data_IF_633632139819
#
_entry.id   IF_633632139819
#
_cell.length_a   1.000
_cell.length_b   1.000
_cell.length_c   1.000
_cell.angle_alpha   90.00
_cell.angle_beta   90.00
_cell.angle_gamma   90.00
#
_symmetry.space_group_name_H-M   'P 1'
#
loop_
_entity.id
_entity.type
_entity.pdbx_description
1 polymer ?
#
# COMPACT_ATOMS: atom_id res chain seq x y z
N UNK A 1 -60.96 35.36 -5.80
CA UNK A 1 -59.86 36.09 -5.85
C UNK A 1 -58.94 35.98 -4.57
N UNK A 2 -59.45 34.14 -4.59
CA UNK A 2 -57.95 34.19 -2.92
C UNK A 2 -56.59 32.91 -3.47
N UNK A 3 -57.54 32.07 -4.74
CA UNK A 3 -57.28 30.71 -4.69
C UNK A 3 -56.34 30.81 -6.05
N UNK A 4 -55.58 31.69 -6.88
CA UNK A 4 -54.85 31.93 -8.24
C UNK A 4 -53.29 31.95 -7.53
N UNK A 5 -53.03 33.14 -6.17
CA UNK A 5 -51.92 32.94 -5.60
C UNK A 5 -50.80 31.48 -4.78
N UNK A 6 -52.01 30.85 -4.54
CA UNK A 6 -51.59 29.90 -3.77
C UNK A 6 -50.96 28.89 -5.03
N UNK A 7 -51.44 28.26 -5.97
CA UNK A 7 -50.63 27.18 -6.76
C UNK A 7 -49.72 27.81 -7.53
N UNK A 8 -49.45 29.39 -7.63
CA UNK A 8 -48.20 29.61 -8.32
C UNK A 8 -46.95 29.69 -7.05
N UNK A 9 -46.91 29.76 -5.86
CA UNK A 9 -45.97 29.05 -5.16
C UNK A 9 -45.53 28.09 -4.91
N UNK A 10 -46.20 27.11 -5.00
CA UNK A 10 -45.92 25.66 -4.63
C UNK A 10 -45.50 25.06 -6.38
N UNK A 11 -45.13 25.56 -7.17
CA UNK A 11 -44.32 25.49 -8.58
C UNK A 11 -43.17 26.00 -8.14
N UNK A 12 -42.84 26.99 -7.34
CA UNK A 12 -41.35 27.61 -7.66
C UNK A 12 -40.88 27.16 -6.34
N UNK A 13 -41.23 26.01 -5.51
CA UNK A 13 -40.26 25.34 -4.61
C UNK A 13 -39.66 24.23 -5.06
N UNK A 14 -40.28 23.28 -5.94
CA UNK A 14 -39.88 22.08 -7.06
C UNK A 14 -38.64 22.57 -7.64
N UNK A 15 -37.99 23.43 -7.42
CA UNK A 15 -36.95 23.87 -8.38
C UNK A 15 -35.58 23.56 -8.01
N UNK A 16 -35.43 24.05 -6.74
CA UNK A 16 -34.30 23.83 -5.79
C UNK A 16 -33.40 23.02 -5.32
N UNK A 17 -33.83 21.96 -5.81
CA UNK A 17 -33.07 20.51 -5.19
C UNK A 17 -32.10 19.88 -6.44
N UNK A 18 -31.44 20.04 -7.33
CA UNK A 18 -30.97 19.99 -7.99
C UNK A 18 -29.43 20.36 -7.60
N UNK A 19 -29.18 19.40 -6.42
CA UNK A 19 -27.64 19.56 -5.63
C UNK A 19 -27.17 19.10 -7.27
N UNK A 20 -25.98 20.05 -6.87
CA UNK A 20 -24.66 19.79 -7.78
C UNK A 20 -23.96 18.88 -6.95
N UNK A 21 -23.76 17.54 -7.36
CA UNK A 21 -22.84 15.95 -7.53
C UNK A 21 -21.94 17.06 -8.18
N UNK A 22 -21.06 17.73 -7.58
CA UNK A 22 -19.66 17.95 -8.05
C UNK A 22 -18.81 16.25 -7.73
N UNK A 23 -19.46 15.36 -7.71
CA UNK A 23 -18.31 14.40 -7.74
C UNK A 23 -16.81 14.82 -8.45
N UNK A 24 -16.08 14.52 -7.81
CA UNK A 24 -14.60 14.60 -8.54
C UNK A 24 -14.85 13.27 -9.34
N UNK A 25 -14.91 13.98 -10.91
CA UNK A 25 -14.96 12.45 -12.13
C UNK A 25 -13.80 12.34 -12.42
N UNK A 26 -12.50 12.74 -11.89
CA UNK A 26 -10.93 12.06 -11.67
C UNK A 26 -10.87 10.68 -11.07
N UNK A 27 -11.75 10.83 -9.89
CA UNK A 27 -11.35 9.83 -8.76
C UNK A 27 -11.83 8.27 -9.23
N UNK A 28 -12.67 8.53 -10.29
CA UNK A 28 -13.37 7.10 -11.06
C UNK A 28 -12.59 6.15 -11.98
N UNK A 29 -11.31 7.04 -12.60
CA UNK A 29 -10.64 6.22 -13.56
C UNK A 29 -9.47 5.26 -12.63
N UNK A 30 -9.12 5.54 -11.41
CA UNK A 30 -8.46 4.85 -10.55
C UNK A 30 -8.53 3.71 -9.76
N UNK A 31 -9.82 2.98 -9.86
CA UNK A 31 -10.35 2.38 -9.16
C UNK A 31 -9.67 0.46 -9.46
N UNK A 32 -9.10 0.67 -10.70
CA UNK A 32 -8.60 -0.63 -10.92
C UNK A 32 -6.91 -0.97 -10.37
N UNK A 33 -6.14 0.37 -9.73
CA UNK A 33 -5.09 0.86 -8.86
C UNK A 33 -5.77 0.30 -7.52
N UNK A 34 -5.75 -0.68 -7.24
CA UNK A 34 -5.68 -1.78 -6.04
C UNK A 34 -4.13 -1.46 -5.33
N UNK A 35 -3.96 -0.19 -5.07
CA UNK A 35 -2.76 0.14 -4.18
C UNK A 35 -2.73 -0.27 -2.74
N UNK A 36 -2.57 -1.22 -3.12
CA UNK A 36 -2.32 -2.49 -1.73
C UNK A 36 -2.00 -1.26 -0.05
N UNK A 37 -2.10 -1.60 0.86
CA UNK A 37 -2.28 -0.48 1.81
C UNK A 37 -1.28 -1.41 2.28
N UNK A 38 -0.08 -0.50 3.39
CA UNK A 38 1.15 -1.00 3.86
C UNK A 38 0.55 -2.06 4.52
N UNK A 39 1.64 -3.03 5.22
CA UNK A 39 1.27 -4.69 6.13
C UNK A 39 1.82 -3.62 7.81
N UNK A 40 0.89 -3.44 7.96
CA UNK A 40 1.46 -3.07 9.58
C UNK A 40 1.94 -3.89 10.87
N UNK A 41 1.50 -5.21 10.77
CA UNK A 41 1.82 -6.10 11.47
C UNK A 41 1.07 -7.72 10.79
N UNK A 42 2.38 -8.80 11.75
CA UNK A 42 1.70 -9.74 10.87
C UNK A 42 0.49 -11.01 11.93
N UNK A 43 -0.05 -11.41 11.15
CA UNK A 43 -1.41 -11.66 11.58
C UNK A 43 -1.10 -12.94 12.49
N UNK A 44 -1.76 -13.44 13.57
CA UNK A 44 -1.51 -14.92 13.89
C UNK A 44 -1.12 -15.86 13.19
N UNK A 45 -1.59 -16.02 11.77
CA UNK A 45 -1.73 -17.47 10.92
C UNK A 45 -0.67 -16.99 9.82
N UNK A 46 0.60 -16.08 10.30
CA UNK A 46 1.48 -15.58 9.66
C UNK A 46 1.80 -15.01 8.25
N UNK A 47 0.13 -14.88 7.78
CA UNK A 47 0.16 -14.66 5.84
C UNK A 47 0.57 -13.11 6.08
N UNK A 48 0.42 -12.62 4.96
CA UNK A 48 0.79 -11.00 4.51
C UNK A 48 0.50 -11.08 3.43
N UNK A 49 -0.08 -9.89 3.25
CA UNK A 49 -0.34 -9.58 1.91
C UNK A 49 -0.31 -8.01 1.87
N UNK A 50 0.38 -7.02 1.33
CA UNK A 50 0.45 -5.73 0.85
C UNK A 50 1.40 -5.51 0.64
N UNK A 51 1.74 -3.55 0.90
CA UNK A 51 3.02 -2.97 1.08
C UNK A 51 4.00 -3.10 2.04
N UNK A 52 4.77 -3.38 2.23
CA UNK A 52 5.95 -3.12 2.97
C UNK A 52 7.45 -2.26 2.35
N UNK A 53 8.53 -1.91 3.63
CA UNK A 53 10.03 -1.49 3.29
C UNK A 53 10.53 -2.24 3.03
N UNK A 54 11.32 -2.83 2.04
CA UNK A 54 12.45 -3.56 2.17
C UNK A 54 13.64 -3.11 1.96
N UNK A 55 14.68 -3.63 2.49
CA UNK A 55 16.21 -2.96 2.14
C UNK A 55 17.37 -4.39 2.39
N UNK A 56 18.40 -4.19 2.32
CA UNK A 56 19.54 -4.86 3.19
C UNK A 56 19.14 -5.06 4.65
N UNK A 57 18.93 -6.24 5.58
CA UNK A 57 19.10 -5.24 6.50
C UNK A 57 20.41 -5.18 7.21
N UNK A 58 20.96 -5.96 7.01
CA UNK A 58 22.21 -5.42 7.74
C UNK A 58 22.95 -3.81 7.35
N UNK A 59 22.45 -3.58 6.53
CA UNK A 59 22.78 -1.81 5.75
C UNK A 59 21.89 -0.81 6.42
N UNK A 60 20.23 -1.13 6.55
CA UNK A 60 19.74 0.03 6.31
C UNK A 60 18.55 -0.31 7.44
N UNK A 61 18.73 -1.43 8.40
CA UNK A 61 17.89 -2.03 9.57
C UNK A 61 18.26 -2.55 10.45
N UNK A 62 19.71 -2.20 10.89
CA UNK A 62 20.54 -2.56 12.11
C UNK A 62 20.36 -3.63 12.34
N UNK A 63 20.29 -4.85 11.38
CA UNK A 63 20.14 -6.50 11.95
C UNK A 63 21.50 -6.92 11.58
N UNK A 64 21.61 -8.19 12.76
CA UNK A 64 22.51 -8.61 13.03
C UNK A 64 23.16 -9.90 11.86
N UNK A 65 23.00 -9.56 10.90
CA UNK A 65 23.27 -10.58 9.95
C UNK A 65 25.27 -10.49 9.53
N UNK A 66 25.57 -11.49 9.17
CA UNK A 66 26.98 -11.44 8.62
C UNK A 66 26.73 -11.04 7.23
N UNK A 67 25.79 -11.08 6.84
CA UNK A 67 25.92 -10.59 5.09
C UNK A 67 25.16 -10.02 4.69
N UNK A 68 24.91 -9.28 3.39
CA UNK A 68 24.15 -8.06 2.69
C UNK A 68 22.61 -9.78 1.84
N UNK A 69 21.85 -9.22 3.38
CA UNK A 69 20.75 -10.10 2.52
C UNK A 69 18.74 -9.33 2.50
N UNK A 70 18.16 -9.93 1.79
CA UNK A 70 16.87 -9.12 1.46
C UNK A 70 16.04 -9.42 2.73
N UNK A 71 15.93 -8.01 3.75
CA UNK A 71 14.94 -7.75 4.84
C UNK A 71 13.44 -7.05 4.45
N UNK A 72 12.25 -7.39 5.25
CA UNK A 72 11.25 -6.09 5.38
C UNK A 72 10.96 -5.74 6.51
N UNK A 73 10.38 -4.60 6.89
CA UNK A 73 10.02 -3.90 8.09
C UNK A 73 8.50 -3.66 7.81
N UNK A 74 7.86 -4.87 8.53
CA UNK A 74 6.53 -4.80 8.92
C UNK A 74 6.06 -3.91 10.21
N UNK A 75 5.59 -3.14 10.02
CA UNK A 75 5.34 -2.08 11.36
C UNK A 75 6.83 -1.84 11.82
N UNK A 76 6.74 -2.37 13.21
CA UNK A 76 8.25 -2.30 14.09
C UNK A 76 9.05 -3.05 14.00
N UNK A 77 8.91 -4.93 13.34
CA UNK A 77 9.31 -5.50 13.32
C UNK A 77 10.27 -6.10 11.59
N UNK A 78 11.41 -6.79 11.79
CA UNK A 78 12.51 -6.84 10.86
C UNK A 78 12.07 -7.98 10.61
N UNK A 79 11.76 -8.82 9.12
CA UNK A 79 11.96 -10.04 8.82
C UNK A 79 12.78 -10.38 7.49
N UNK A 80 13.54 -11.27 7.54
CA UNK A 80 14.72 -11.72 6.37
C UNK A 80 13.66 -12.12 5.97
N UNK A 81 14.09 -12.22 4.50
CA UNK A 81 13.15 -12.89 3.22
C UNK A 81 14.09 -13.99 2.85
N UNK A 82 13.83 -15.18 2.83
CA UNK A 82 14.72 -16.15 2.83
C UNK A 82 14.83 -17.00 1.07
N UNK A 83 13.87 -16.65 0.50
CA UNK A 83 13.66 -17.03 -1.01
C UNK A 83 13.75 -15.96 -2.03
N UNK A 84 14.05 -15.42 -1.21
CA UNK A 84 13.86 -14.10 -2.82
C UNK A 84 16.20 -13.79 -2.49
N UNK A 85 16.54 -13.19 -3.50
CA UNK A 85 17.74 -12.91 -3.64
C UNK A 85 18.01 -11.32 -3.60
N UNK A 86 18.97 -10.98 -3.02
CA UNK A 86 18.73 -9.38 -2.60
C UNK A 86 18.96 -8.47 -4.01
N UNK A 87 19.49 -9.71 -4.97
CA UNK A 87 19.94 -8.95 -6.09
C UNK A 87 19.62 -9.71 -7.40
N UNK A 88 17.94 -9.83 -7.34
CA UNK A 88 17.23 -10.32 -8.10
C UNK A 88 16.14 -9.47 -8.62
N UNK A 89 16.31 -8.34 -7.93
CA UNK A 89 15.31 -7.39 -8.77
C UNK A 89 15.89 -5.98 -9.26
N UNK A 90 17.19 -5.38 -8.41
CA UNK A 90 17.79 -4.67 -8.79
C UNK A 90 19.28 -5.27 -8.04
N UNK A 91 20.57 -4.52 -8.36
CA UNK A 91 21.62 -4.55 -8.36
C UNK A 91 21.85 -3.94 -6.67
N UNK A 92 21.71 -5.04 -5.81
CA UNK A 92 21.92 -4.21 -4.68
C UNK A 92 22.87 -3.45 -3.84
N UNK A 93 24.23 -3.00 -4.80
CA UNK A 93 25.15 -2.37 -4.52
C UNK A 93 24.62 -1.08 -5.40
N UNK A 94 24.38 -0.79 -6.38
CA UNK A 94 23.56 0.32 -7.11
C UNK A 94 23.21 1.24 -6.14
N UNK A 95 23.36 2.64 -6.77
CA UNK A 95 22.59 3.87 -6.00
C UNK A 95 21.29 3.71 -5.87
N UNK A 96 20.40 3.02 -6.40
CA UNK A 96 19.43 2.51 -5.85
C UNK A 96 18.76 1.65 -5.29
N UNK A 97 20.27 0.28 -5.13
CA UNK A 97 19.88 -0.71 -4.99
C UNK A 97 19.52 -0.97 -3.31
N UNK A 98 19.58 -2.14 -2.83
CA UNK A 98 19.03 -2.31 -1.56
C UNK A 98 20.47 -1.64 -0.45
N UNK A 99 21.24 -1.65 -0.79
CA UNK A 99 22.30 -1.60 0.50
C UNK A 99 22.28 0.17 0.52
N UNK A 100 22.27 0.97 -0.32
CA UNK A 100 21.89 2.26 -0.53
C UNK A 100 20.71 2.88 0.26
N UNK A 101 19.52 2.38 -0.39
CA UNK A 101 18.28 2.81 0.26
C UNK A 101 17.34 1.92 0.15
N UNK A 102 16.25 2.13 0.88
CA UNK A 102 15.01 1.44 1.81
C UNK A 102 13.97 1.77 0.78
N UNK A 103 13.48 0.89 -0.17
CA UNK A 103 12.64 0.67 -0.79
C UNK A 103 11.35 0.30 -0.63
N UNK A 104 9.96 0.55 -1.23
CA UNK A 104 8.59 0.00 -1.33
C UNK A 104 8.82 -0.87 -2.13
N UNK A 105 8.29 -2.17 -1.41
CA UNK A 105 7.97 -3.50 -2.25
C UNK A 105 6.37 -3.95 -2.30
N UNK A 106 6.45 -4.70 -2.97
CA UNK A 106 4.49 -5.19 -2.60
C UNK A 106 5.12 -6.64 -2.73
N UNK A 107 4.32 -7.19 -1.39
CA UNK A 107 4.86 -8.46 -0.85
C UNK A 107 3.75 -9.46 -0.85
N UNK A 108 3.51 -10.55 -1.03
CA UNK A 108 2.90 -11.69 -0.56
C UNK A 108 3.86 -12.78 -0.21
N UNK A 109 3.29 -13.43 1.52
CA UNK A 109 3.94 -14.55 1.54
C UNK A 109 3.74 -15.03 2.64
N UNK A 110 4.33 -15.55 3.67
CA UNK A 110 4.02 -16.18 4.65
C UNK A 110 5.59 -15.76 5.63
N UNK A 111 5.08 -15.41 7.11
CA UNK A 111 6.14 -15.20 8.27
C UNK A 111 6.09 -16.61 9.00
N UNK A 112 7.15 -17.02 9.17
CA UNK A 112 7.30 -18.56 10.02
C UNK A 112 8.80 -18.28 10.86
N UNK A 113 8.69 -18.63 12.12
CA UNK A 113 10.12 -18.49 12.92
C UNK A 113 10.72 -17.52 12.62
N UNK A 114 10.39 -16.18 12.58
CA UNK A 114 10.91 -14.91 12.58
C UNK A 114 11.64 -14.90 10.94
N UNK A 115 11.23 -15.08 10.19
CA UNK A 115 11.70 -15.35 8.59
C UNK A 115 10.24 -15.46 7.47
N UNK A 116 10.72 -14.29 6.69
CA UNK A 116 10.11 -14.37 5.55
C UNK A 116 10.14 -15.49 4.34
N UNK A 117 8.85 -15.76 4.10
CA UNK A 117 8.69 -16.70 3.28
C UNK A 117 7.87 -16.22 1.75
N UNK A 118 8.42 -15.31 0.74
CA UNK A 118 7.50 -14.37 0.29
C UNK A 118 6.92 -15.55 -1.03
N UNK A 119 5.71 -15.44 -1.47
CA UNK A 119 4.99 -16.11 -2.54
C UNK A 119 4.98 -15.28 -3.89
N UNK A 120 4.99 -13.89 -3.61
CA UNK A 120 5.64 -13.39 -4.12
C UNK A 120 6.17 -11.85 -3.83
N UNK A 121 7.15 -10.92 -4.44
CA UNK A 121 7.89 -9.75 -4.08
C UNK A 121 8.39 -8.44 -5.41
N UNK A 122 7.74 -7.30 -5.55
CA UNK A 122 8.13 -6.62 -6.81
C UNK A 122 7.80 -5.02 -6.11
N UNK A 123 9.31 -4.75 -6.08
CA UNK A 123 9.67 -3.32 -6.55
C UNK A 123 8.15 -2.60 -6.97
N UNK A 124 7.90 -1.35 -6.27
CA UNK A 124 7.30 0.10 -6.81
C UNK A 124 7.72 1.08 -7.62
#
# INVERSE_FOLDING_TARGET
>A
MKIKYVSLILLFTVFSFNQLNAGCGSCAADKNRTSKAFIEMVPSNGKVDGKTFASCGMCNFDTNDRSCGLSVKIGKEIYKVVNVDIDAHVDSHAKDGFCNVVRIANLKGKVKKNKLYADSFSLQ
#
